data_IF_876178522142
#
_entry.id   IF_876178522142
#
_cell.length_a   1.000
_cell.length_b   1.000
_cell.length_c   1.000
_cell.angle_alpha   90.00
_cell.angle_beta   90.00
_cell.angle_gamma   90.00
#
_symmetry.space_group_name_H-M   'P 1'
#
loop_
_entity.id
_entity.type
_entity.pdbx_description
1 polymer ?
#
# COMPACT_ATOMS: atom_id res chain seq x y z
N UNK A 1 2.00 -11.87 -1.79
CA UNK A 1 0.46 -11.73 -2.07
C UNK A 1 0.16 -13.29 -1.93
N UNK A 2 0.99 -13.95 -3.89
CA UNK A 2 0.57 -15.13 -4.00
C UNK A 2 0.48 -16.25 -3.39
N UNK A 3 2.28 -16.24 -2.82
CA UNK A 3 2.32 -17.21 -1.34
C UNK A 3 1.65 -17.14 -0.02
N UNK A 4 0.77 -15.76 0.42
CA UNK A 4 0.56 -15.73 1.66
C UNK A 4 -0.97 -15.99 1.47
N UNK A 5 -1.56 -16.39 0.00
CA UNK A 5 -3.09 -17.04 0.04
C UNK A 5 -3.71 -15.89 -0.26
N UNK A 6 -3.19 -14.40 -0.64
CA UNK A 6 -4.00 -13.45 -1.34
C UNK A 6 -4.72 -13.58 -2.50
N UNK A 7 -3.86 -14.14 -3.52
CA UNK A 7 -4.02 -14.54 -4.53
C UNK A 7 -3.89 -16.41 -5.05
N UNK A 8 -4.61 -16.45 -6.03
CA UNK A 8 -4.48 -17.73 -6.64
C UNK A 8 -3.28 -18.17 -6.91
N UNK A 9 -2.85 -19.15 -6.25
CA UNK A 9 -1.76 -20.11 -5.60
C UNK A 9 -1.20 -20.05 -7.57
N UNK A 10 -1.70 -20.33 -8.01
CA UNK A 10 -0.99 -20.68 -9.84
C UNK A 10 -0.09 -19.18 -10.10
N UNK A 11 -0.62 -17.91 -10.24
CA UNK A 11 -0.13 -16.90 -9.99
C UNK A 11 0.76 -16.66 -9.10
N UNK A 12 1.34 -17.40 -8.92
CA UNK A 12 2.90 -17.63 -7.07
C UNK A 12 3.74 -18.45 -8.20
N UNK A 13 3.39 -19.38 -9.22
CA UNK A 13 4.32 -19.92 -9.91
C UNK A 13 5.55 -19.21 -10.27
N UNK A 14 6.48 -19.89 -9.74
CA UNK A 14 7.97 -19.23 -11.01
C UNK A 14 8.24 -20.01 -12.14
N UNK A 15 8.93 -19.76 -12.92
CA UNK A 15 9.58 -20.46 -13.59
C UNK A 15 10.95 -21.00 -13.75
N UNK A 16 11.55 -22.18 -14.91
CA UNK A 16 12.65 -22.40 -14.03
C UNK A 16 13.97 -21.61 -13.63
N UNK A 17 13.91 -19.90 -14.20
CA UNK A 17 14.49 -19.15 -13.50
C UNK A 17 14.84 -17.92 -12.38
N UNK A 18 13.09 -18.98 -11.53
CA UNK A 18 12.61 -18.00 -10.64
C UNK A 18 11.62 -16.71 -10.73
N UNK A 19 11.31 -16.80 -11.87
CA UNK A 19 10.50 -15.48 -12.14
C UNK A 19 9.05 -15.96 -12.61
N UNK A 20 8.57 -14.88 -11.68
CA UNK A 20 6.68 -14.53 -11.98
C UNK A 20 6.14 -14.21 -13.10
N UNK A 21 6.26 -15.13 -14.32
CA UNK A 21 6.11 -14.71 -15.72
C UNK A 21 4.44 -14.57 -15.56
N UNK A 22 3.79 -15.19 -15.18
CA UNK A 22 2.20 -15.14 -15.40
C UNK A 22 1.47 -14.25 -14.38
N UNK A 23 2.28 -13.83 -13.21
CA UNK A 23 1.49 -12.83 -12.71
C UNK A 23 2.26 -11.82 -13.43
N UNK A 24 3.26 -11.32 -14.03
CA UNK A 24 3.71 -10.49 -14.97
C UNK A 24 2.73 -10.44 -15.99
N UNK A 25 2.82 -11.09 -16.46
CA UNK A 25 2.24 -11.23 -18.00
C UNK A 25 0.44 -10.82 -17.72
N UNK A 26 -0.74 -11.02 -16.74
CA UNK A 26 -1.79 -10.77 -16.51
C UNK A 26 -1.52 -9.44 -15.87
N UNK A 27 -0.21 -8.86 -15.19
CA UNK A 27 -0.63 -7.03 -14.67
C UNK A 27 -0.45 -6.36 -15.76
N UNK A 28 0.38 -6.70 -17.03
CA UNK A 28 0.71 -6.24 -18.14
C UNK A 28 -0.34 -5.84 -18.82
N UNK A 29 -0.93 -7.04 -18.60
CA UNK A 29 -2.51 -7.06 -19.60
C UNK A 29 -4.04 -5.92 -19.30
N UNK A 30 -4.03 -6.29 -17.66
CA UNK A 30 -4.60 -5.47 -17.24
C UNK A 30 -4.38 -4.01 -16.69
N UNK A 31 -2.47 -3.83 -17.34
CA UNK A 31 -2.00 -2.35 -16.96
C UNK A 31 -2.39 -1.63 -18.33
N UNK A 32 -2.40 -2.59 -19.31
CA UNK A 32 -2.59 -1.67 -20.62
C UNK A 32 -3.62 -1.40 -21.15
N UNK A 33 -4.85 -2.24 -20.91
CA UNK A 33 -6.18 -1.95 -20.63
C UNK A 33 -6.96 -1.42 -19.78
N UNK A 34 -6.46 -0.49 -18.78
CA UNK A 34 -6.59 0.36 -17.66
C UNK A 34 -5.94 1.46 -18.01
N UNK A 35 -4.79 1.50 -18.51
CA UNK A 35 -4.48 2.47 -19.00
C UNK A 35 -4.62 3.45 -20.50
N UNK A 36 -5.38 2.36 -21.51
CA UNK A 36 -5.75 2.37 -22.59
C UNK A 36 -7.26 3.37 -22.58
N UNK A 37 -7.85 3.05 -21.49
CA UNK A 37 -9.19 3.91 -20.83
C UNK A 37 -9.22 4.84 -20.19
N UNK A 38 -8.27 5.22 -19.29
CA UNK A 38 -8.38 5.88 -18.53
C UNK A 38 -7.38 7.55 -18.58
N UNK A 39 -7.20 8.60 -18.62
CA UNK A 39 -6.15 9.86 -18.20
C UNK A 39 -5.22 9.30 -17.22
N UNK A 40 -3.64 9.45 -17.53
CA UNK A 40 -2.82 8.97 -16.86
C UNK A 40 -2.50 10.31 -15.28
N UNK A 41 -3.50 11.44 -15.82
CA UNK A 41 -3.49 11.94 -14.50
C UNK A 41 -4.72 11.59 -13.39
N UNK A 42 -5.58 11.02 -13.61
CA UNK A 42 -6.98 10.70 -12.89
C UNK A 42 -6.34 9.53 -12.08
N UNK A 43 -5.68 8.34 -13.38
CA UNK A 43 -5.12 7.08 -12.41
C UNK A 43 -3.62 7.38 -11.46
N UNK A 44 -2.93 8.60 -11.66
CA UNK A 44 -2.33 9.11 -10.51
C UNK A 44 -2.20 9.63 -9.30
N UNK A 45 -3.69 10.24 -9.54
CA UNK A 45 -4.46 10.93 -8.11
C UNK A 45 -5.13 10.07 -7.71
N UNK A 46 -5.72 8.83 -7.96
CA UNK A 46 -5.83 7.33 -7.73
C UNK A 46 -5.34 6.66 -6.68
N UNK A 47 -4.09 6.61 -7.28
CA UNK A 47 -2.55 5.63 -6.75
C UNK A 47 -2.19 6.85 -5.75
N UNK A 48 -1.89 7.50 -5.62
CA UNK A 48 -1.33 8.45 -4.46
C UNK A 48 -2.37 8.75 -3.33
N UNK A 49 -3.25 8.95 -3.37
CA UNK A 49 -4.60 8.79 -2.67
C UNK A 49 -4.56 7.46 -2.01
N UNK A 50 -4.34 6.49 -2.52
CA UNK A 50 -4.55 5.08 -1.83
C UNK A 50 -3.21 4.69 -1.44
N UNK A 51 -1.88 5.34 -1.55
CA UNK A 51 -0.42 5.33 -1.03
C UNK A 51 -0.60 5.99 -0.21
N UNK A 52 -0.85 7.58 0.27
CA UNK A 52 -1.22 8.19 1.38
C UNK A 52 -2.26 7.40 2.30
N UNK A 53 -3.02 6.63 1.98
CA UNK A 53 -3.84 6.04 3.52
C UNK A 53 -3.72 5.27 3.87
N UNK A 54 -2.26 4.08 2.87
CA UNK A 54 -1.77 2.68 3.57
C UNK A 54 -0.95 3.57 4.16
N UNK A 55 -0.26 4.38 4.04
CA UNK A 55 0.82 5.50 4.90
C UNK A 55 0.26 5.70 6.20
N UNK A 56 -1.06 6.54 5.92
CA UNK A 56 -1.67 6.55 7.30
C UNK A 56 -2.17 5.06 8.19
N UNK A 57 -2.22 4.55 7.58
CA UNK A 57 -2.66 3.00 8.53
C UNK A 57 -1.08 2.19 8.83
N UNK A 58 0.16 2.46 7.91
CA UNK A 58 1.19 1.95 8.80
C UNK A 58 1.54 2.78 9.93
N UNK A 59 1.13 4.12 10.06
CA UNK A 59 1.65 4.97 11.04
C UNK A 59 1.14 4.95 12.25
N UNK A 60 0.11 4.66 11.79
CA UNK A 60 -1.08 4.33 13.04
C UNK A 60 -0.91 3.04 13.42
N UNK A 61 -0.37 1.73 13.04
CA UNK A 61 -0.16 0.68 13.11
C UNK A 61 1.12 0.21 14.16
N UNK A 62 2.08 1.18 13.52
CA UNK A 62 3.45 1.10 14.50
C UNK A 62 3.37 1.06 15.93
N UNK A 63 1.82 2.27 16.71
CA UNK A 63 1.80 1.82 18.13
C UNK A 63 1.36 0.57 18.67
N UNK A 64 0.36 -0.14 17.78
CA UNK A 64 0.13 -1.13 18.35
C UNK A 64 0.94 -2.71 18.11
N UNK A 65 2.01 -2.29 16.83
CA UNK A 65 3.12 -3.04 16.80
C UNK A 65 4.04 -2.90 17.51
N UNK A 66 4.30 -1.98 18.11
CA UNK A 66 5.49 -1.26 19.12
C UNK A 66 5.30 -2.32 20.61
N UNK A 67 3.91 -2.58 20.84
CA UNK A 67 3.88 -3.32 22.13
C UNK A 67 3.75 -4.67 21.62
N UNK A 68 3.59 -5.15 21.01
CA UNK A 68 3.99 -6.56 20.65
C UNK A 68 5.22 -7.33 20.50
N UNK A 69 6.37 -6.32 19.78
CA UNK A 69 7.76 -6.58 19.78
C UNK A 69 8.05 -7.41 20.96
N UNK A 70 8.65 -8.45 21.04
CA UNK A 70 9.30 -9.48 22.02
C UNK A 70 8.40 -10.39 22.62
N UNK A 71 6.99 -10.40 22.29
CA UNK A 71 6.16 -11.14 22.98
C UNK A 71 5.70 -11.86 21.25
N UNK A 72 5.16 -11.29 20.46
CA UNK A 72 4.54 -11.96 19.57
C UNK A 72 4.66 -11.82 18.32
N UNK A 73 5.34 -10.83 18.06
CA UNK A 73 6.74 -10.20 16.92
C UNK A 73 8.21 -10.61 17.40
N UNK A 74 9.00 -10.80 16.25
CA UNK A 74 10.42 -10.66 16.68
C UNK A 74 11.13 -9.24 17.00
N UNK A 75 12.29 -9.04 17.49
CA UNK A 75 12.73 -7.89 17.73
C UNK A 75 12.87 -6.90 16.97
N UNK A 76 12.55 -5.65 15.92
CA UNK A 76 13.22 -5.71 14.64
C UNK A 76 14.93 -5.12 14.94
N UNK A 77 15.15 -5.08 13.87
CA UNK A 77 17.04 -5.23 13.56
C UNK A 77 16.82 -3.32 13.62
N UNK A 78 15.91 -2.41 13.15
CA UNK A 78 15.81 -0.94 13.66
C UNK A 78 14.96 -0.37 14.52
N UNK A 79 14.65 0.50 15.12
CA UNK A 79 14.06 0.60 16.00
C UNK A 79 13.67 2.59 15.37
N UNK A 80 12.45 2.89 14.84
CA UNK A 80 12.38 4.07 14.75
C UNK A 80 12.56 5.36 15.79
N UNK A 81 13.02 6.10 15.23
CA UNK A 81 13.69 6.92 16.59
C UNK A 81 12.89 7.94 16.68
N UNK A 82 12.75 8.53 17.96
CA UNK A 82 11.74 9.81 18.88
C UNK A 82 10.27 8.91 18.36
N UNK A 83 9.66 7.13 19.14
CA UNK A 83 8.80 6.78 19.04
C UNK A 83 8.07 7.50 20.72
N UNK A 84 7.07 7.91 20.91
CA UNK A 84 5.78 7.91 19.87
C UNK A 84 5.81 8.69 18.54
N UNK A 85 6.86 9.99 18.64
CA UNK A 85 6.53 11.14 18.39
C UNK A 85 6.47 11.27 16.83
N UNK A 86 7.50 10.24 15.95
CA UNK A 86 7.99 10.34 15.21
C UNK A 86 6.37 9.97 14.18
N UNK A 87 6.14 8.71 14.50
CA UNK A 87 4.56 8.08 14.08
C UNK A 87 3.62 9.50 13.67
N UNK A 88 3.59 9.70 14.61
CA UNK A 88 2.53 11.06 14.76
C UNK A 88 2.32 11.70 13.66
N UNK A 89 3.71 12.76 13.99
CA UNK A 89 4.30 13.84 12.87
C UNK A 89 4.16 13.12 11.37
N UNK A 90 4.24 11.90 11.23
CA UNK A 90 4.46 11.02 9.66
C UNK A 90 2.99 11.11 9.06
N UNK A 91 1.84 10.65 10.31
CA UNK A 91 0.54 10.75 9.84
C UNK A 91 0.12 12.00 9.71
N UNK A 92 0.09 12.95 10.73
CA UNK A 92 0.08 14.49 10.03
C UNK A 92 0.62 14.95 8.50
N UNK A 93 1.66 14.62 8.52
CA UNK A 93 2.08 15.04 7.11
C UNK A 93 1.12 14.39 6.11
N UNK A 94 1.38 13.44 6.44
CA UNK A 94 0.49 12.58 5.22
C UNK A 94 -0.83 12.80 5.02
N UNK A 95 -1.47 13.06 6.15
CA UNK A 95 -2.70 13.51 6.05
C UNK A 95 -3.21 14.70 5.32
N UNK A 96 -2.00 16.06 5.67
CA UNK A 96 -1.94 17.21 4.76
C UNK A 96 -2.04 16.55 3.73
N UNK A 97 -0.99 16.17 3.09
CA UNK A 97 -0.93 16.05 1.57
C UNK A 97 -2.35 15.34 1.16
N UNK A 98 -3.03 14.47 1.72
CA UNK A 98 -4.23 13.75 1.19
C UNK A 98 -5.29 15.03 1.31
N UNK A 99 -5.29 16.08 2.51
CA UNK A 99 -6.57 16.99 2.33
C UNK A 99 -5.74 17.33 1.29
N UNK A 100 -5.04 17.95 0.46
CA UNK A 100 -4.41 18.81 -0.78
C UNK A 100 -4.91 18.19 -2.20
N UNK A 101 -5.42 17.02 -1.83
CA UNK A 101 -6.13 15.92 -3.12
C UNK A 101 -7.25 16.58 -3.67
N UNK A 102 -7.59 16.70 -4.74
CA UNK A 102 -8.84 17.00 -5.48
C UNK A 102 -9.80 16.19 -4.32
N UNK A 103 -11.27 16.57 -5.08
CA UNK A 103 -12.20 16.02 -3.54
C UNK A 103 -12.52 14.98 -4.72
N UNK A 104 -12.49 14.24 -6.00
CA UNK A 104 -12.36 12.99 -6.54
C UNK A 104 -12.19 12.25 -5.63
N UNK A 105 -11.15 12.26 -6.05
CA UNK A 105 -9.90 11.23 -5.11
C UNK A 105 -10.04 11.05 -4.21
N UNK A 106 -10.42 11.87 -3.13
CA UNK A 106 -10.77 12.10 -1.54
C UNK A 106 -12.29 10.91 -1.68
N UNK A 107 -13.49 11.25 -2.62
CA UNK A 107 -14.72 10.79 -2.66
C UNK A 107 -13.87 9.09 -2.80
N UNK A 108 -13.27 8.59 -4.11
CA UNK A 108 -12.97 7.43 -4.41
C UNK A 108 -12.54 6.68 -3.74
N UNK A 109 -11.24 7.31 -3.12
CA UNK A 109 -11.22 6.78 -1.65
C UNK A 109 -11.87 6.24 -0.66
N UNK A 110 -12.94 7.21 -0.32
CA UNK A 110 -13.73 6.51 0.62
C UNK A 110 -14.75 5.21 0.33
N UNK A 111 -15.52 5.89 -1.05
CA UNK A 111 -15.89 4.64 -1.47
C UNK A 111 -15.18 2.99 -1.63
N UNK A 112 -14.30 3.36 -2.06
CA UNK A 112 -13.48 1.83 -1.52
C UNK A 112 -12.81 1.41 -0.48
N UNK A 113 -13.09 2.06 0.67
CA UNK A 113 -12.89 1.85 1.83
C UNK A 113 -14.28 1.28 2.54
N UNK A 114 -15.58 1.28 2.09
CA UNK A 114 -16.56 1.22 2.48
C UNK A 114 -17.46 -0.29 1.68
#
# INVERSE_FOLDING_TARGET
FGRDGLLPSWLSHLNDKHLPNRALVILTIIGVLIGSMFPFAFLAQLISAGTLVAFMFVSLAMYRLRKREGKDLPIPAFKLPLYPVLPAVTFVLVLLVFWGLGFEAKLYTLIWFI
#
